data_IF_658683751576
#
_entry.id   IF_658683751576
#
_cell.length_a   1.000
_cell.length_b   1.000
_cell.length_c   1.000
_cell.angle_alpha   90.00
_cell.angle_beta   90.00
_cell.angle_gamma   90.00
#
_symmetry.space_group_name_H-M   'P 1'
#
loop_
_entity.id
_entity.type
_entity.pdbx_description
1 polymer ?
#
# COMPACT_ATOMS: atom_id res chain seq x y z
N UNK A 1 -4.67 -18.22 55.65
CA UNK A 1 -5.68 -17.28 55.19
C UNK A 1 -5.51 -17.05 53.65
N UNK A 2 -5.94 -18.08 52.68
CA UNK A 2 -6.03 -17.97 51.06
C UNK A 2 -6.43 -16.94 50.51
N UNK A 3 -5.50 -16.81 49.08
CA UNK A 3 -6.49 -16.11 47.60
C UNK A 3 -7.73 -14.86 48.06
N UNK A 4 -6.98 -14.02 47.18
CA UNK A 4 -7.44 -14.30 45.95
C UNK A 4 -7.06 -13.14 44.80
N UNK A 5 -6.57 -14.28 43.75
CA UNK A 5 -5.52 -13.62 42.44
C UNK A 5 -6.72 -12.91 41.66
N UNK A 6 -6.13 -11.84 41.43
CA UNK A 6 -6.79 -11.46 40.06
C UNK A 6 -6.18 -11.67 38.55
N UNK A 7 -6.82 -12.57 38.37
CA UNK A 7 -6.33 -13.45 36.95
C UNK A 7 -6.61 -12.04 35.51
N UNK A 8 -5.63 -11.73 34.87
CA UNK A 8 -6.06 -10.78 33.80
C UNK A 8 -7.30 -11.72 33.25
N UNK A 9 -8.54 -11.27 32.97
CA UNK A 9 -9.89 -12.12 31.99
C UNK A 9 -8.93 -11.70 30.25
N UNK A 10 -8.32 -12.71 29.94
CA UNK A 10 -8.43 -13.05 28.71
C UNK A 10 -9.59 -13.05 28.16
N UNK A 11 -9.83 -11.67 26.97
CA UNK A 11 -11.53 -11.37 26.75
C UNK A 11 -11.35 -12.16 25.42
N UNK A 12 -11.58 -13.57 25.38
CA UNK A 12 -11.96 -14.65 24.26
C UNK A 12 -13.15 -13.18 23.21
N UNK A 13 -12.25 -13.32 22.31
CA UNK A 13 -13.31 -13.05 21.23
C UNK A 13 -15.19 -13.33 21.38
N UNK A 14 -16.50 -13.00 21.16
CA UNK A 14 -17.46 -14.32 21.16
C UNK A 14 -17.78 -14.42 19.63
N UNK A 15 -16.77 -13.99 18.56
CA UNK A 15 -16.20 -14.38 17.26
C UNK A 15 -15.45 -15.75 16.82
N UNK A 16 -14.65 -15.54 18.15
CA UNK A 16 -13.59 -16.95 18.36
C UNK A 16 -14.49 -18.04 18.87
N UNK A 17 -15.68 -18.27 19.79
CA UNK A 17 -16.56 -19.46 20.01
C UNK A 17 -17.22 -20.02 18.90
N UNK A 18 -17.78 -19.28 18.00
CA UNK A 18 -18.86 -19.40 16.94
C UNK A 18 -18.13 -20.78 16.22
N UNK A 19 -18.77 -21.62 15.79
CA UNK A 19 -18.44 -22.77 14.45
C UNK A 19 -17.87 -21.94 13.69
N UNK A 20 -16.65 -23.13 12.65
CA UNK A 20 -16.32 -22.48 11.85
C UNK A 20 -17.67 -22.26 10.50
N UNK A 21 -18.57 -23.20 10.47
CA UNK A 21 -19.55 -22.62 9.32
C UNK A 21 -20.08 -21.17 9.40
N UNK A 22 -20.19 -20.77 11.14
CA UNK A 22 -20.86 -19.34 10.65
C UNK A 22 -20.01 -18.82 10.66
N UNK A 23 -18.77 -18.67 10.90
CA UNK A 23 -17.42 -17.67 10.53
C UNK A 23 -17.80 -17.53 9.35
N UNK A 24 -17.12 -18.85 8.28
CA UNK A 24 -17.34 -18.87 7.33
C UNK A 24 -18.44 -18.01 6.32
N UNK A 25 -19.84 -17.94 7.12
CA UNK A 25 -21.07 -17.29 6.42
C UNK A 25 -20.71 -15.61 6.68
N UNK A 26 -19.94 -15.48 7.75
CA UNK A 26 -19.49 -14.09 7.93
C UNK A 26 -18.48 -13.47 6.78
N UNK A 27 -17.50 -14.25 6.35
CA UNK A 27 -16.61 -14.46 5.49
C UNK A 27 -17.45 -13.96 4.14
N UNK A 28 -18.73 -14.79 3.76
CA UNK A 28 -19.51 -14.46 2.38
C UNK A 28 -20.18 -13.42 2.72
N UNK A 29 -20.36 -12.70 3.88
CA UNK A 29 -21.15 -11.61 3.81
C UNK A 29 -20.50 -10.09 3.36
N UNK A 30 -19.91 -10.46 3.86
CA UNK A 30 -18.38 -9.18 4.41
C UNK A 30 -17.54 -8.57 2.39
N UNK A 31 -17.42 -7.94 2.39
CA UNK A 31 -16.98 -7.70 0.96
C UNK A 31 -14.88 -8.24 1.04
N UNK A 32 -14.72 -8.05 -0.20
CA UNK A 32 -13.70 -8.84 -0.19
C UNK A 32 -12.08 -8.42 0.62
N UNK A 33 -11.94 -7.57 0.58
CA UNK A 33 -11.24 -6.53 1.42
C UNK A 33 -11.44 -7.02 2.81
N UNK A 34 -12.67 -6.58 3.81
CA UNK A 34 -13.09 -6.97 4.78
C UNK A 34 -13.02 -8.37 5.02
N UNK A 35 -12.99 -9.52 4.34
CA UNK A 35 -12.41 -10.68 4.40
C UNK A 35 -11.13 -10.76 4.94
N UNK A 36 -10.30 -9.93 4.11
CA UNK A 36 -8.69 -9.83 4.29
C UNK A 36 -8.56 -9.69 5.83
N UNK A 37 -8.98 -8.33 6.32
CA UNK A 37 -8.83 -7.85 7.27
C UNK A 37 -9.07 -8.41 8.23
N UNK A 38 -10.33 -9.25 8.29
CA UNK A 38 -11.35 -10.82 9.41
C UNK A 38 -9.75 -11.71 9.27
N UNK A 39 -9.75 -11.90 8.69
CA UNK A 39 -8.50 -12.94 8.12
C UNK A 39 -7.09 -12.69 9.11
N UNK A 40 -7.00 -11.51 8.83
CA UNK A 40 -5.65 -11.11 9.20
C UNK A 40 -5.54 -10.72 10.72
N UNK A 41 -6.83 -10.65 11.29
CA UNK A 41 -7.09 -10.21 12.47
C UNK A 41 -6.53 -10.88 13.58
N UNK A 42 -6.45 -12.12 13.56
CA UNK A 42 -6.20 -13.97 14.63
C UNK A 42 -5.66 -14.62 13.66
N UNK A 43 -4.89 -15.45 13.80
CA UNK A 43 -4.47 -16.72 13.82
C UNK A 43 -5.60 -17.93 13.05
N UNK A 44 -6.65 -18.12 14.03
CA UNK A 44 -7.65 -18.80 14.01
C UNK A 44 -8.80 -18.58 13.02
N UNK A 45 -8.99 -16.96 12.92
CA UNK A 45 -9.39 -16.56 11.63
C UNK A 45 -8.83 -16.84 10.27
N UNK A 46 -7.39 -16.21 10.17
CA UNK A 46 -6.63 -17.00 9.21
C UNK A 46 -6.48 -18.45 8.58
N UNK A 47 -6.45 -19.37 9.83
CA UNK A 47 -7.08 -21.06 9.35
C UNK A 47 -8.00 -21.09 8.72
N UNK A 48 -9.49 -20.18 9.31
CA UNK A 48 -11.12 -20.46 8.88
C UNK A 48 -10.55 -20.35 7.71
N UNK A 49 -10.22 -18.98 7.27
CA UNK A 49 -9.99 -18.23 5.85
C UNK A 49 -9.74 -19.22 4.74
N UNK A 50 -8.71 -19.65 5.27
CA UNK A 50 -8.37 -20.72 4.43
C UNK A 50 -9.30 -22.19 3.95
N UNK A 51 -10.29 -22.47 4.71
CA UNK A 51 -11.49 -23.18 3.99
C UNK A 51 -12.23 -22.53 2.79
N UNK A 52 -11.78 -21.27 2.70
CA UNK A 52 -12.51 -20.42 1.71
C UNK A 52 -11.63 -19.43 0.38
N UNK A 53 -12.17 -19.73 -0.86
CA UNK A 53 -11.38 -19.40 -1.75
C UNK A 53 -11.35 -17.76 -1.86
N UNK A 54 -10.49 -17.28 -0.86
CA UNK A 54 -10.37 -16.23 -0.97
C UNK A 54 -9.82 -15.09 -1.99
N UNK A 55 -10.38 -14.29 -3.20
CA UNK A 55 -9.71 -13.69 -3.87
C UNK A 55 -8.87 -12.77 -3.18
N UNK A 56 -7.35 -12.84 -3.85
CA UNK A 56 -6.50 -11.68 -2.57
C UNK A 56 -6.09 -10.87 -4.10
N UNK A 57 -6.39 -9.06 -3.68
CA UNK A 57 -6.01 -8.44 -4.85
C UNK A 57 -4.55 -8.52 -4.58
N UNK A 58 -3.85 -8.44 -6.46
CA UNK A 58 -2.58 -8.57 -6.70
C UNK A 58 -2.17 -7.54 -7.33
N UNK A 59 -1.07 -6.98 -6.60
CA UNK A 59 -0.43 -5.45 -7.31
C UNK A 59 0.30 -5.60 -8.36
N UNK A 60 0.75 -6.60 -8.97
CA UNK A 60 1.06 -6.78 -10.37
C UNK A 60 -0.33 -6.81 -11.37
N UNK A 61 -0.83 -7.62 -10.54
CA UNK A 61 -2.34 -7.97 -11.70
C UNK A 61 -2.80 -6.35 -12.13
N UNK A 62 -3.02 -5.72 -11.33
CA UNK A 62 -4.03 -4.11 -11.00
C UNK A 62 -2.57 -3.32 -11.59
N UNK A 63 -1.70 -3.61 -11.62
CA UNK A 63 -0.75 -2.44 -12.91
C UNK A 63 -0.73 -2.86 -13.68
N UNK A 64 -1.02 -3.68 -14.50
CA UNK A 64 -1.36 -4.30 -15.93
C UNK A 64 -2.64 -3.51 -16.78
N UNK A 65 -3.61 -3.04 -15.81
CA UNK A 65 -4.59 -2.52 -16.18
C UNK A 65 -4.97 -1.50 -15.83
N UNK A 66 -4.41 -0.72 -15.31
CA UNK A 66 -4.54 0.81 -15.30
C UNK A 66 -5.68 1.15 -14.00
N UNK A 67 -5.88 1.43 -13.12
CA UNK A 67 -6.61 1.81 -12.07
C UNK A 67 -6.23 2.02 -10.14
N UNK A 68 -6.27 3.35 -9.99
CA UNK A 68 -6.06 2.82 -8.53
C UNK A 68 -6.49 2.35 -8.02
N UNK A 69 -6.52 1.43 -7.53
CA UNK A 69 -7.78 0.12 -6.87
C UNK A 69 -7.16 0.42 -5.17
N UNK A 70 -8.27 1.13 -4.90
CA UNK A 70 -8.59 1.42 -3.71
C UNK A 70 -8.30 0.35 -2.16
N UNK A 71 -9.22 -0.64 -2.72
CA UNK A 71 -8.79 -1.85 -2.10
C UNK A 71 -7.01 -2.47 -1.53
N UNK A 72 -6.40 -1.85 -2.65
CA UNK A 72 -4.85 -2.33 -2.44
C UNK A 72 -4.42 -0.79 -1.50
N UNK A 73 -4.42 -0.11 -1.47
CA UNK A 73 -4.38 1.55 -0.76
C UNK A 73 -4.94 0.89 0.61
N UNK A 74 -6.07 0.60 1.02
CA UNK A 74 -7.06 0.33 2.08
C UNK A 74 -5.36 -0.95 2.68
N UNK A 75 -5.48 -1.85 1.98
CA UNK A 75 -5.17 -2.70 2.65
C UNK A 75 -3.30 -2.46 3.37
N UNK A 76 -2.72 -1.60 2.55
CA UNK A 76 -1.48 -1.17 2.78
C UNK A 76 -1.43 -0.08 3.85
N UNK A 77 -2.45 0.75 4.32
CA UNK A 77 -2.55 1.48 5.36
C UNK A 77 -2.87 0.72 6.69
N UNK A 78 -3.10 -0.18 6.52
CA UNK A 78 -3.79 -1.46 8.06
C UNK A 78 -2.46 -1.82 8.37
N UNK A 79 -1.45 -2.21 7.66
CA UNK A 79 0.23 -2.66 7.77
C UNK A 79 1.14 -1.98 7.22
N UNK A 80 0.97 -0.29 8.04
CA UNK A 80 2.12 0.85 7.94
C UNK A 80 3.60 -0.36 8.54
N UNK A 81 4.75 0.53 8.02
CA UNK A 81 5.66 0.04 8.34
C UNK A 81 6.54 0.50 10.05
N UNK A 82 6.95 -0.27 10.64
CA UNK A 82 6.90 0.44 12.38
C UNK A 82 8.47 0.81 12.52
N UNK A 83 8.23 1.51 13.56
CA UNK A 83 9.52 2.34 13.75
C UNK A 83 10.47 1.03 15.06
N UNK A 84 11.63 1.34 15.52
CA UNK A 84 11.72 0.72 16.62
C UNK A 84 10.99 0.36 18.01
N UNK A 85 9.84 1.87 18.09
CA UNK A 85 9.43 1.69 19.20
C UNK A 85 7.95 1.13 19.12
N UNK A 86 7.77 -0.09 17.66
CA UNK A 86 6.39 -0.49 17.30
C UNK A 86 5.40 0.54 17.05
N UNK A 87 5.49 1.66 16.99
CA UNK A 87 4.82 2.49 16.71
C UNK A 87 4.55 2.91 14.47
N UNK A 88 3.77 3.05 13.87
CA UNK A 88 3.64 3.42 12.61
C UNK A 88 4.78 4.36 12.25
N UNK A 89 5.66 4.42 11.37
CA UNK A 89 6.90 5.07 10.84
C UNK A 89 6.27 6.18 10.11
N UNK A 90 5.88 7.40 10.24
CA UNK A 90 5.33 8.85 9.68
C UNK A 90 6.59 8.94 8.62
N UNK A 91 7.79 8.57 8.51
CA UNK A 91 8.70 9.20 7.72
C UNK A 91 8.71 8.14 6.19
N UNK A 92 7.50 7.01 6.09
CA UNK A 92 6.75 5.97 5.01
C UNK A 92 5.76 6.91 4.49
N UNK A 93 5.39 6.62 3.42
CA UNK A 93 3.96 6.87 3.10
C UNK A 93 4.21 5.54 2.08
N UNK A 94 2.19 5.32 1.66
CA UNK A 94 2.09 4.60 0.91
C UNK A 94 2.30 5.37 -0.89
N UNK A 95 2.21 4.94 -1.61
CA UNK A 95 2.31 5.02 -3.13
C UNK A 95 0.86 4.41 -3.68
N UNK A 96 0.27 5.34 -4.82
CA UNK A 96 -0.87 5.23 -4.88
C UNK A 96 -0.98 4.29 -6.34
N UNK A 97 0.18 4.42 -6.90
CA UNK A 97 0.44 3.48 -8.35
C UNK A 97 1.39 1.98 -8.27
N UNK A 98 2.79 2.43 -7.28
CA UNK A 98 3.40 1.05 -7.05
C UNK A 98 2.71 0.17 -6.07
N UNK A 99 1.69 0.85 -5.34
CA UNK A 99 1.29 0.26 -3.34
C UNK A 99 2.25 -0.33 -3.21
N UNK A 100 3.32 0.47 -2.66
CA UNK A 100 4.30 0.23 -1.65
C UNK A 100 4.52 1.62 -0.88
N UNK A 101 4.87 1.17 0.43
CA UNK A 101 5.91 2.42 1.25
C UNK A 101 6.99 2.59 1.12
N UNK A 102 7.11 3.71 0.22
CA UNK A 102 8.19 4.95 0.04
C UNK A 102 9.17 5.65 0.88
N UNK A 103 10.06 6.26 0.94
CA UNK A 103 10.44 6.79 1.96
C UNK A 103 9.78 8.41 1.96
N UNK A 104 9.72 9.53 2.81
CA UNK A 104 9.47 10.53 2.55
C UNK A 104 10.69 11.62 2.14
N UNK A 105 12.36 11.53 3.05
CA UNK A 105 12.77 11.84 3.00
C UNK A 105 13.35 12.20 1.90
N UNK A 106 13.26 13.48 1.93
CA UNK A 106 14.22 14.31 0.44
C UNK A 106 15.15 13.97 -0.01
N UNK A 107 15.82 13.66 0.99
CA UNK A 107 17.36 13.45 0.52
C UNK A 107 17.43 11.88 -0.35
N UNK A 108 16.71 11.25 -0.15
CA UNK A 108 16.48 9.61 -1.00
C UNK A 108 16.09 9.87 -2.25
N UNK A 109 15.13 10.99 -2.59
CA UNK A 109 14.81 11.25 -3.67
C UNK A 109 15.92 11.72 -4.81
N UNK A 110 16.28 13.10 -4.00
CA UNK A 110 17.94 13.49 -4.64
C UNK A 110 18.39 12.29 -5.44
N UNK A 111 19.06 11.51 -4.85
CA UNK A 111 19.42 9.75 -5.27
C UNK A 111 18.59 9.41 -6.12
N UNK A 112 17.64 9.07 -6.21
CA UNK A 112 16.88 8.45 -6.95
C UNK A 112 16.71 9.90 -8.23
N UNK A 113 16.43 10.71 -8.22
CA UNK A 113 16.52 11.90 -9.48
C UNK A 113 17.35 11.94 -10.57
N UNK A 114 19.05 11.43 -9.55
CA UNK A 114 19.89 11.21 -10.54
C UNK A 114 20.02 10.53 -11.80
N UNK A 115 18.88 9.05 -10.72
CA UNK A 115 19.11 7.84 -11.76
C UNK A 115 18.14 8.27 -13.25
N UNK A 116 16.99 8.97 -12.93
CA UNK A 116 16.05 9.38 -14.04
C UNK A 116 16.64 10.32 -14.83
N UNK A 117 18.15 11.25 -14.35
CA UNK A 117 18.54 12.07 -15.42
C UNK A 117 17.93 13.65 -14.93
N UNK A 118 17.54 13.63 -13.95
CA UNK A 118 16.49 14.71 -13.99
C UNK A 118 16.99 16.25 -14.42
N UNK A 119 18.61 15.71 -14.16
CA UNK A 119 19.41 17.45 -14.45
C UNK A 119 20.22 17.42 -15.52
N UNK A 120 19.64 16.59 -16.05
CA UNK A 120 20.31 16.35 -17.81
C UNK A 120 19.47 17.31 -18.98
N UNK A 121 20.08 17.49 -19.78
CA UNK A 121 19.04 18.73 -20.65
C UNK A 121 18.15 18.35 -21.27
N UNK A 122 18.10 17.14 -21.65
CA UNK A 122 17.18 16.27 -22.63
C UNK A 122 15.57 16.37 -21.28
N UNK A 123 15.94 15.33 -20.42
CA UNK A 123 14.89 15.09 -19.13
C UNK A 123 14.74 16.24 -18.30
N UNK A 124 15.19 17.52 -18.60
CA UNK A 124 14.86 18.67 -17.67
C UNK A 124 13.50 19.46 -18.21
N UNK A 125 13.01 18.99 -19.54
CA UNK A 125 12.20 20.04 -19.85
C UNK A 125 10.86 18.77 -19.51
N UNK A 126 10.55 17.54 -19.81
CA UNK A 126 9.80 16.28 -19.21
C UNK A 126 9.81 16.65 -17.21
N UNK A 127 10.60 16.47 -17.03
CA UNK A 127 10.80 16.10 -15.46
C UNK A 127 10.61 17.49 -15.01
N UNK A 128 10.66 18.47 -15.65
CA UNK A 128 10.12 20.03 -14.85
C UNK A 128 9.38 19.91 -13.49
N UNK A 129 9.95 20.12 -13.11
CA UNK A 129 8.58 20.28 -11.26
C UNK A 129 9.09 18.48 -10.56
N UNK A 130 9.91 17.91 -11.08
CA UNK A 130 10.56 17.15 -10.05
C UNK A 130 10.87 17.80 -8.79
N UNK A 131 11.22 18.86 -8.39
CA UNK A 131 11.57 19.27 -6.90
C UNK A 131 10.27 19.68 -6.70
N UNK A 132 9.36 19.83 -7.17
CA UNK A 132 7.99 20.29 -6.65
C UNK A 132 7.02 19.07 -5.89
N UNK A 133 7.32 18.05 -6.80
CA UNK A 133 6.65 16.95 -6.87
C UNK A 133 7.20 16.31 -5.27
N UNK A 134 8.70 16.29 -5.34
CA UNK A 134 9.22 15.79 -4.16
C UNK A 134 9.04 16.77 -2.74
N UNK A 135 8.80 17.68 -3.27
CA UNK A 135 8.42 18.53 -1.97
C UNK A 135 7.25 18.18 -1.72
N UNK A 136 6.35 18.31 -2.89
CA UNK A 136 4.70 17.60 -2.46
C UNK A 136 4.97 16.00 -1.91
N UNK A 137 5.53 15.09 -2.08
CA UNK A 137 5.68 13.86 -1.49
C UNK A 137 5.92 14.02 0.13
N UNK A 138 7.11 14.80 0.29
CA UNK A 138 7.75 14.76 1.53
C UNK A 138 6.75 15.66 2.55
N UNK A 139 5.90 16.77 2.13
CA UNK A 139 4.78 17.41 2.71
C UNK A 139 3.89 16.59 2.88
N UNK A 140 3.16 16.39 1.96
CA UNK A 140 1.60 15.80 1.98
C UNK A 140 1.62 14.59 2.40
N UNK A 141 0.80 14.07 3.76
CA UNK A 141 0.98 13.16 3.99
C UNK A 141 -0.99 12.74 3.61
N UNK A 142 -0.93 12.79 2.19
CA UNK A 142 -1.73 12.49 1.30
C UNK A 142 -2.03 10.84 1.19
N UNK A 143 -3.03 10.35 1.16
CA UNK A 143 -3.15 8.73 1.27
C UNK A 143 -3.49 8.26 -0.42
N UNK A 144 -3.17 9.66 -1.43
CA UNK A 144 -3.60 9.29 -2.63
C UNK A 144 -2.63 9.80 -3.65
N UNK A 145 -1.77 10.24 -3.02
CA UNK A 145 -0.06 10.85 -3.96
C UNK A 145 0.32 9.68 -4.38
N UNK A 146 1.01 9.87 -5.73
CA UNK A 146 2.19 9.04 -6.57
C UNK A 146 3.33 9.43 -5.98
N UNK A 147 3.97 8.67 -5.76
CA UNK A 147 5.79 8.63 -5.70
C UNK A 147 6.64 9.30 -6.43
N UNK A 148 7.81 9.57 -6.08
CA UNK A 148 8.46 10.56 -7.16
C UNK A 148 8.98 9.35 -8.15
N UNK A 149 9.27 8.14 -7.92
CA UNK A 149 9.81 7.05 -8.92
C UNK A 149 8.84 6.53 -10.09
N UNK A 150 7.32 6.78 -9.40
CA UNK A 150 6.36 6.28 -10.59
C UNK A 150 5.75 7.65 -11.17
N UNK A 151 5.92 9.05 -10.32
CA UNK A 151 6.02 10.39 -11.64
C UNK A 151 6.88 10.15 -12.61
N UNK A 152 7.84 9.76 -12.25
CA UNK A 152 9.16 9.72 -13.70
C UNK A 152 8.94 8.73 -14.45
N UNK A 153 8.57 7.60 -14.02
CA UNK A 153 8.00 6.58 -15.33
C UNK A 153 7.12 6.95 -16.42
N UNK A 154 5.62 7.40 -15.57
CA UNK A 154 4.55 7.77 -16.02
C UNK A 154 4.95 8.54 -17.22
N UNK A 155 5.60 10.28 -17.08
CA UNK A 155 6.27 11.18 -18.11
C UNK A 155 7.12 10.68 -18.74
N UNK A 156 8.33 9.96 -18.63
CA UNK A 156 8.91 9.25 -19.37
C UNK A 156 8.54 8.12 -20.56
N UNK A 157 7.65 7.58 -19.92
CA UNK A 157 6.35 6.70 -20.90
C UNK A 157 5.48 7.61 -21.72
N UNK A 158 4.93 8.79 -21.30
CA UNK A 158 4.24 9.33 -22.35
C UNK A 158 4.68 9.97 -23.22
N UNK A 159 6.49 10.35 -23.19
CA UNK A 159 6.99 11.14 -23.94
C UNK A 159 7.55 9.60 -24.88
N UNK A 160 7.76 8.31 -24.82
CA UNK A 160 8.36 7.82 -25.45
C UNK A 160 6.92 7.07 -26.11
N UNK A 161 5.87 7.62 -25.62
CA UNK A 161 5.00 6.49 -26.67
C UNK A 161 4.83 8.38 -27.74
N UNK A 162 4.27 9.55 -27.59
CA UNK A 162 4.73 10.48 -28.22
C UNK A 162 5.35 10.33 -29.65
N UNK A 163 6.85 9.92 -29.10
CA UNK A 163 8.04 9.83 -30.14
C UNK A 163 7.61 8.59 -31.16
N UNK A 164 7.17 7.54 -30.84
CA UNK A 164 6.41 6.33 -31.26
C UNK A 164 5.89 6.53 -32.26
N UNK A 165 4.51 7.55 -31.57
CA UNK A 165 3.22 7.88 -32.69
C UNK A 165 4.05 9.14 -33.85
N UNK A 166 4.61 9.79 -33.40
CA UNK A 166 5.16 10.75 -34.20
C UNK A 166 6.30 9.97 -35.40
N UNK A 167 6.70 9.13 -35.62
CA UNK A 167 7.50 8.46 -36.44
C UNK A 167 7.04 7.34 -37.30
N UNK A 168 5.49 6.96 -36.81
CA UNK A 168 4.99 5.86 -37.42
C UNK A 168 4.70 6.52 -38.97
N UNK A 169 4.24 5.92 -40.01
CA UNK A 169 3.69 6.81 -40.89
C UNK A 169 2.67 6.54 -41.43
#
# INVERSE_FOLDING_TARGET
MGFVQDSAYTQSSALLALPNELVLHIFAYVDTVDQLFLALSCKQLLHISSMKDLSIPCAPKHRAHSTSCFAMLAILRVLPPLNARGRADRTWAPCCDCHRYRPRRKSYWKIVGRRYHVNLHLSCKILSGYGGMVDSWSRKASFSYQCPECWCRERIGKYLSLICSAISP
#
